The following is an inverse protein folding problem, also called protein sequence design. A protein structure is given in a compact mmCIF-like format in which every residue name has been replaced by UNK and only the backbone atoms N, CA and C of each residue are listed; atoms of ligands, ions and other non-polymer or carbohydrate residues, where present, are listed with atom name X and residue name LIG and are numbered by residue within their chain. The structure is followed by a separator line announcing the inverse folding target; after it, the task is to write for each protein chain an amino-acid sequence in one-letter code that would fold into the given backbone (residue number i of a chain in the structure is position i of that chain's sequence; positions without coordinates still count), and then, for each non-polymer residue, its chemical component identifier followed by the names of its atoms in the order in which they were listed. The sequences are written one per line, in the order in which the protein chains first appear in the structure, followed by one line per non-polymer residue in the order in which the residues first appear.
data_IF_976254321893
#
_entry.id   IF_976254321893
#
_cell.length_a   1.000
_cell.length_b   1.000
_cell.length_c   1.000
_cell.angle_alpha   90.00
_cell.angle_beta   90.00
_cell.angle_gamma   90.00
#
_symmetry.space_group_name_H-M   'P 1'
#
loop_
_entity.id
_entity.type
_entity.pdbx_description
1 polymer ?
#
# COMPACT_ATOMS: atom_id res chain seq x y z
N UNK A 1 -2.62 11.99 -26.66
CA UNK A 1 -3.42 11.28 -25.73
C UNK A 1 -3.29 11.68 -24.14
N UNK A 2 -4.08 11.78 -23.47
CA UNK A 2 -4.69 12.55 -22.41
C UNK A 2 -4.17 11.07 -21.00
N UNK A 3 -3.10 10.67 -20.51
CA UNK A 3 -3.10 10.09 -19.57
C UNK A 3 -3.81 10.08 -18.41
N UNK A 4 -4.96 9.32 -18.20
CA UNK A 4 -6.11 8.76 -17.33
C UNK A 4 -5.31 8.45 -15.82
N UNK A 5 -5.62 9.31 -14.81
CA UNK A 5 -5.28 8.66 -13.72
C UNK A 5 -6.40 8.31 -12.85
N UNK A 6 -6.31 6.82 -12.04
CA UNK A 6 -7.33 6.53 -11.33
C UNK A 6 -7.44 6.88 -9.84
N UNK A 7 -7.80 6.91 -9.30
CA UNK A 7 -7.55 6.70 -7.47
C UNK A 7 -8.70 6.50 -6.90
N UNK A 8 -7.75 4.97 -6.14
CA UNK A 8 -8.48 3.89 -5.29
C UNK A 8 -7.91 4.93 -3.75
N UNK A 9 -9.29 5.06 -2.97
CA UNK A 9 -8.99 5.53 -1.73
C UNK A 9 -8.96 4.20 -0.45
N UNK A 10 -8.21 4.00 0.21
CA UNK A 10 -8.26 2.76 1.41
C UNK A 10 -9.59 2.72 1.59
N UNK A 11 -10.86 3.13 1.77
CA UNK A 11 -12.34 2.53 1.85
C UNK A 11 -12.91 2.31 0.57
N UNK A 12 -11.98 2.42 -0.75
CA UNK A 12 -12.60 1.68 -2.00
C UNK A 12 -13.30 0.16 -1.60
N UNK A 13 -14.17 -0.47 -2.30
CA UNK A 13 -14.71 -1.02 -2.59
C UNK A 13 -13.95 -2.31 -3.51
N UNK A 14 -13.30 -1.63 -4.67
CA UNK A 14 -12.24 -2.30 -5.02
C UNK A 14 -11.32 -2.86 -4.65
N UNK A 15 -10.77 -2.49 -3.57
CA UNK A 15 -9.44 -3.05 -2.76
C UNK A 15 -10.21 -4.36 -1.93
N UNK A 16 -9.64 -5.40 -2.44
CA UNK A 16 -10.33 -6.55 -1.36
C UNK A 16 -8.93 -7.09 -0.08
N UNK A 17 -9.38 -6.59 0.66
CA UNK A 17 -8.48 -6.56 2.03
C UNK A 17 -8.18 -8.17 2.75
N UNK A 18 -7.55 -8.73 2.99
CA UNK A 18 -7.35 -9.92 3.80
C UNK A 18 -6.94 -10.01 4.97
N UNK A 19 -6.70 -10.82 6.61
CA UNK A 19 -6.17 -10.53 7.18
C UNK A 19 -7.05 -9.44 8.30
N UNK A 20 -6.74 -9.14 9.52
CA UNK A 20 -7.11 -8.31 10.32
C UNK A 20 -7.02 -6.26 9.94
N UNK A 21 -7.05 -5.90 9.10
CA UNK A 21 -7.52 -4.47 8.89
C UNK A 21 -8.39 -3.71 10.05
N UNK A 22 -7.74 -2.53 10.32
CA UNK A 22 -8.73 -2.09 10.91
C UNK A 22 -8.53 -0.30 10.82
N UNK A 23 -9.32 0.09 10.37
CA UNK A 23 -9.38 1.69 10.54
C UNK A 23 -8.73 2.38 11.65
N UNK A 24 -8.11 3.33 10.86
CA UNK A 24 -6.95 4.38 11.96
C UNK A 24 -7.83 5.64 11.97
N UNK A 25 -7.49 6.17 12.96
CA UNK A 25 -7.82 8.05 13.01
C UNK A 25 -7.74 8.38 12.05
N UNK A 26 -8.93 9.16 11.57
CA UNK A 26 -8.53 10.52 10.62
C UNK A 26 -7.46 11.49 10.60
N UNK A 27 -6.74 11.60 9.79
CA UNK A 27 -5.49 12.56 9.61
C UNK A 27 -5.91 13.27 8.34
N UNK A 28 -5.84 14.74 8.59
CA UNK A 28 -5.23 15.61 7.34
C UNK A 28 -4.28 15.47 6.11
N UNK A 29 -3.28 14.92 6.73
CA UNK A 29 -2.81 14.24 5.50
C UNK A 29 -2.80 13.04 4.69
N UNK A 30 -3.78 12.40 5.29
CA UNK A 30 -4.11 11.31 4.36
C UNK A 30 -4.94 11.25 3.42
N UNK A 31 -5.14 10.71 2.12
CA UNK A 31 -5.72 11.10 1.35
C UNK A 31 -7.16 10.85 1.32
N UNK A 32 -7.95 11.81 1.23
CA UNK A 32 -9.81 11.72 1.61
C UNK A 32 -9.70 11.60 3.17
N UNK A 33 -9.00 11.94 4.06
CA UNK A 33 -8.38 12.11 5.61
C UNK A 33 -9.03 10.22 6.38
N UNK A 34 -8.68 9.50 5.20
CA UNK A 34 -8.74 7.91 5.69
C UNK A 34 -7.69 7.09 5.56
N UNK A 35 -7.11 6.31 6.48
CA UNK A 35 -5.84 5.51 5.84
C UNK A 35 -6.30 3.87 6.79
N UNK A 36 -6.00 2.84 6.47
CA UNK A 36 -6.37 1.84 6.83
C UNK A 36 -4.76 0.91 7.08
N UNK A 37 -4.51 0.57 8.68
CA UNK A 37 -3.85 0.06 8.93
C UNK A 37 -3.82 -1.67 9.10
N UNK A 38 -2.50 -2.06 9.60
CA UNK A 38 -2.37 -3.63 9.86
C UNK A 38 -1.05 -3.53 10.53
N UNK A 39 -0.95 -4.70 11.65
CA UNK A 39 -0.09 -5.07 12.80
C UNK A 39 0.51 -6.22 13.15
N UNK A 40 -0.05 -7.17 11.53
CA UNK A 40 0.32 -8.38 11.63
C UNK A 40 -0.03 -9.01 10.42
N UNK A 41 0.42 -10.26 9.86
CA UNK A 41 0.23 -10.84 8.94
C UNK A 41 -0.87 -10.19 7.89
N UNK A 42 -1.22 -9.67 6.97
CA UNK A 42 -2.39 -9.55 6.04
C UNK A 42 -2.16 -9.43 4.73
N UNK A 43 -2.69 -8.93 3.83
CA UNK A 43 -2.90 -8.73 2.55
C UNK A 43 -4.39 -7.74 2.07
N UNK A 44 -3.68 -6.87 0.94
CA UNK A 44 -5.19 -6.73 -0.26
C UNK A 44 -4.29 -7.27 -1.35
N UNK A 45 -5.66 -6.92 -2.38
CA UNK A 45 -5.53 -7.07 -3.23
C UNK A 45 -6.31 -5.66 -4.35
N UNK A 46 -5.80 -5.81 -5.30
CA UNK A 46 -6.75 -4.79 -6.46
C UNK A 46 -6.28 -5.11 -7.96
N UNK A 47 -7.57 -5.51 -8.32
CA UNK A 47 -7.42 -5.61 -10.05
C UNK A 47 -7.73 -4.21 -10.72
N UNK A 48 -6.88 -4.29 -11.85
CA UNK A 48 -7.20 -2.53 -12.73
C UNK A 48 -6.55 -3.05 -13.69
N UNK A 49 -6.97 -2.31 -15.04
CA UNK A 49 -6.80 -1.81 -16.05
C UNK A 49 -5.43 -0.68 -16.74
N UNK A 50 -5.06 -1.08 -16.94
CA UNK A 50 -3.51 -0.03 -17.21
C UNK A 50 -2.42 -0.60 -17.97
N UNK A 51 -1.18 0.84 -17.79
CA UNK A 51 -0.02 0.25 -18.04
C UNK A 51 0.87 0.76 -17.02
N UNK A 52 0.53 1.14 -15.38
CA UNK A 52 1.27 1.74 -14.57
C UNK A 52 0.07 1.43 -13.44
N UNK A 53 0.64 0.62 -11.85
CA UNK A 53 0.39 1.22 -10.81
C UNK A 53 1.35 1.56 -10.06
N UNK A 54 0.72 2.75 -8.87
CA UNK A 54 1.51 3.18 -7.72
C UNK A 54 0.82 2.56 -6.49
N UNK A 55 1.45 2.60 -5.24
CA UNK A 55 0.85 2.34 -4.05
C UNK A 55 1.75 3.39 -3.34
N UNK A 56 0.87 4.13 -2.72
CA UNK A 56 1.20 5.42 -1.44
C UNK A 56 0.04 5.44 0.27
N UNK A 57 1.40 5.18 0.68
CA UNK A 57 0.83 4.94 2.35
C UNK A 57 0.84 5.79 3.49
N UNK A 58 0.55 5.48 4.68
CA UNK A 58 1.49 5.89 5.56
C UNK A 58 2.22 5.25 6.43
N UNK A 59 3.61 5.60 6.96
CA UNK A 59 4.58 4.64 7.78
C UNK A 59 4.63 5.08 9.13
N UNK A 60 3.07 4.55 10.09
CA UNK A 60 3.22 4.81 11.22
C UNK A 60 4.22 3.87 12.62
N UNK A 61 5.04 4.84 13.11
CA UNK A 61 5.52 4.34 14.17
C UNK A 61 5.30 4.29 15.54
N UNK A 62 4.48 3.86 16.22
CA UNK A 62 3.66 4.69 17.81
C UNK A 62 4.42 3.78 18.59
N UNK A 63 5.33 4.89 19.21
CA UNK A 63 6.21 4.88 20.96
C UNK A 63 6.95 3.56 20.90
N UNK A 64 7.05 2.63 20.15
CA UNK A 64 7.77 0.52 20.00
C UNK A 64 8.73 1.04 20.83
N UNK A 65 9.28 0.61 21.89
CA UNK A 65 10.76 0.70 22.57
C UNK A 65 11.61 -0.10 21.73
N UNK A 66 11.28 -0.67 20.69
CA UNK A 66 12.09 -1.13 19.20
C UNK A 66 11.11 -0.54 18.04
N UNK A 67 12.42 0.45 17.48
CA UNK A 67 11.89 0.73 15.88
C UNK A 67 12.14 -0.69 14.97
N UNK A 68 10.52 -1.09 14.42
CA UNK A 68 11.59 -2.22 13.34
C UNK A 68 10.77 -1.30 12.07
N UNK A 69 11.72 -1.84 11.16
CA UNK A 69 11.28 -1.44 9.68
C UNK A 69 9.68 -2.10 9.03
N UNK A 70 9.13 -0.95 8.72
CA UNK A 70 7.51 -1.76 7.92
C UNK A 70 8.10 -2.45 6.40
N UNK A 71 8.05 -4.25 6.64
CA UNK A 71 8.14 -4.43 4.87
C UNK A 71 6.91 -5.04 4.85
N UNK A 72 6.74 -4.48 3.60
CA UNK A 72 5.71 -5.14 2.67
C UNK A 72 6.30 -5.78 1.25
N UNK A 73 5.52 -6.62 0.35
CA UNK A 73 5.43 -7.15 -0.78
C UNK A 73 4.70 -7.13 -1.40
N UNK A 74 4.83 -6.61 -2.80
CA UNK A 74 4.14 -6.06 -3.86
C UNK A 74 4.30 -7.06 -4.80
N UNK A 75 3.01 -7.50 -5.54
CA UNK A 75 3.73 -8.41 -6.75
C UNK A 75 2.30 -7.78 -8.01
N UNK A 76 2.71 -7.98 -9.02
CA UNK A 76 1.76 -7.44 -9.99
C UNK A 76 2.02 -9.24 -11.16
N UNK A 77 0.91 -9.67 -11.22
CA UNK A 77 0.82 -10.83 -11.68
C UNK A 77 1.08 -12.04 -10.60
N UNK A 78 1.75 -13.13 -11.38
CA UNK A 78 2.81 -13.74 -10.86
C UNK A 78 4.62 -13.89 -10.84
N UNK A 79 5.01 -12.84 -11.57
CA UNK A 79 5.67 -12.04 -11.93
C UNK A 79 7.01 -11.32 -11.15
N UNK A 80 6.11 -9.74 -10.67
CA UNK A 80 6.91 -8.94 -10.63
C UNK A 80 6.86 -9.28 -8.89
N UNK A 81 7.90 -9.05 -8.02
CA UNK A 81 8.16 -9.44 -6.94
C UNK A 81 8.65 -8.50 -6.43
N UNK A 82 8.27 -6.93 -5.80
CA UNK A 82 9.06 -6.35 -5.11
C UNK A 82 8.59 -5.61 -3.62
N UNK A 83 9.95 -5.85 -2.87
CA UNK A 83 10.12 -5.71 -1.27
C UNK A 83 10.22 -3.84 -1.10
N UNK A 84 9.32 -3.36 -0.12
CA UNK A 84 9.30 -2.26 0.76
C UNK A 84 9.91 -2.71 2.25
N UNK A 85 11.04 -1.72 2.29
CA UNK A 85 10.78 -1.76 3.76
C UNK A 85 11.38 -0.18 3.91
N UNK A 86 10.74 0.24 5.14
CA UNK A 86 10.53 1.40 5.61
C UNK A 86 11.24 1.92 6.24
N UNK A 87 11.96 3.43 6.15
CA UNK A 87 12.99 3.87 7.30
C UNK A 87 11.98 3.73 8.57
N UNK A 88 13.21 3.06 9.41
CA UNK A 88 12.54 3.73 11.00
C UNK A 88 12.59 5.04 11.56
N UNK A 89 11.24 5.34 11.63
CA UNK A 89 11.36 7.11 12.00
C UNK A 89 10.38 6.73 13.64
N UNK A 90 10.21 7.87 14.09
CA UNK A 90 9.52 8.03 15.16
C UNK A 90 8.14 8.87 15.20
N UNK A 91 8.00 9.63 14.11
CA UNK A 91 7.07 10.53 13.35
C UNK A 91 6.57 9.90 12.11
N UNK A 92 4.89 9.62 12.45
CA UNK A 92 4.41 9.07 10.79
C UNK A 92 4.93 10.00 10.13
N UNK A 93 5.06 9.30 8.77
CA UNK A 93 5.43 9.78 7.38
C UNK A 93 4.20 9.81 6.51
N UNK A 94 3.66 10.23 6.17
CA UNK A 94 2.19 10.23 4.72
C UNK A 94 2.82 10.64 3.48
N UNK A 95 1.82 10.06 2.67
CA UNK A 95 1.81 9.58 0.98
C UNK A 95 3.54 9.15 0.46
N UNK A 96 4.06 8.25 1.29
CA UNK A 96 5.20 7.64 1.09
C UNK A 96 4.87 6.53 0.07
N UNK A 97 5.53 6.03 -0.65
CA UNK A 97 5.64 5.62 -2.37
C UNK A 97 6.09 4.29 -1.73
N UNK A 98 5.32 3.42 -2.14
CA UNK A 98 5.65 1.75 -1.06
C UNK A 98 5.82 0.74 -2.33
N UNK A 99 5.48 1.05 -3.79
CA UNK A 99 5.41 0.38 -4.59
C UNK A 99 5.12 1.57 -6.26
N UNK A 100 5.76 1.26 -6.77
CA UNK A 100 5.88 1.48 -8.33
C UNK A 100 5.69 0.36 -9.39
N UNK A 101 5.00 0.09 -9.93
CA UNK A 101 5.10 -1.25 -11.36
C UNK A 101 6.05 -0.81 -12.03
N UNK A 102 6.59 0.14 -12.45
CA UNK A 102 7.33 0.64 -13.25
C UNK A 102 6.07 0.73 -14.67
N UNK A 103 6.53 0.52 -16.07
CA UNK A 103 5.91 0.36 -17.32
C UNK A 103 5.43 -1.15 -17.32
N UNK A 104 3.75 -1.45 -17.85
CA UNK A 104 3.47 -2.55 -17.84
C UNK A 104 2.38 -2.36 -19.48
N UNK A 105 2.11 -3.28 -19.86
CA UNK A 105 1.51 -3.89 -21.15
C UNK A 105 -0.07 -3.21 -20.44
N UNK A 106 -0.47 -2.48 -21.37
CA UNK A 106 -1.87 -1.95 -21.01
C UNK A 106 -3.20 -2.86 -21.49
N UNK A 107 -3.14 -3.41 -20.37
CA UNK A 107 -4.12 -4.82 -20.35
C UNK A 107 -4.41 -4.76 -18.61
N UNK A 108 -5.69 -5.82 -18.30
CA UNK A 108 -5.83 -6.10 -17.05
C UNK A 108 -4.55 -6.59 -16.33
N UNK A 109 -4.25 -6.35 -15.16
CA UNK A 109 -3.45 -7.04 -13.65
C UNK A 109 -4.06 -6.66 -12.65
N UNK A 110 -3.68 -7.78 -12.04
CA UNK A 110 -3.32 -8.01 -10.24
C UNK A 110 -3.01 -7.62 -10.04
N UNK A 111 -2.86 -6.05 -8.76
CA UNK A 111 -1.53 -6.28 -7.90
C UNK A 111 -2.55 -6.87 -6.56
N UNK A 112 -1.19 -7.48 -6.00
CA UNK A 112 -1.24 -8.11 -4.32
C UNK A 112 -0.29 -7.29 -3.56
N UNK A 113 -0.13 -6.89 -2.33
CA UNK A 113 0.54 -6.87 -1.25
C UNK A 113 0.68 -7.83 -0.21
N UNK A 114 1.37 -8.37 0.45
CA UNK A 114 1.48 -9.04 1.85
C UNK A 114 2.35 -8.42 2.64
N UNK A 115 1.63 -8.00 3.76
CA UNK A 115 2.83 -7.88 4.80
C UNK A 115 3.45 -8.94 5.67
N UNK A 116 4.47 -8.88 5.39
CA UNK A 116 5.48 -10.03 6.11
C UNK A 116 5.81 -9.57 7.47
N UNK A 117 5.39 -10.68 8.94
CA UNK A 117 5.61 -10.22 9.90
C UNK A 117 6.97 -11.09 9.94
N UNK A 118 8.88 -10.98 10.37
CA UNK A 118 9.28 -11.77 10.77
C UNK A 118 9.65 -12.30 12.27
#
# INVERSE_FOLDING_TARGET
MSNISITYDDTSDQIKYAGYWYLLQQDPHAYNQTYTGVNEQASFALSFFGSQVSVYGALRNENYSVSVATLSVYSIGNNVVVTYTGPMSNTPDFHVLFFNSGDLDANEHLLVMTDEEE
#
